data_IF_602827599576
#
_entry.id   IF_602827599576
#
_cell.length_a   1.000
_cell.length_b   1.000
_cell.length_c   1.000
_cell.angle_alpha   90.00
_cell.angle_beta   90.00
_cell.angle_gamma   90.00
#
_symmetry.space_group_name_H-M   'P 1'
#
loop_
_entity.id
_entity.type
_entity.pdbx_description
1 polymer ?
#
# COMPACT_ATOMS: atom_id res chain seq x y z
N UNK A 1 10.39 7.36 -4.25
CA UNK A 1 10.56 6.88 -2.74
C UNK A 1 8.72 6.67 -1.83
N UNK A 2 8.56 5.70 -1.31
CA UNK A 2 7.11 5.30 -0.88
C UNK A 2 7.37 6.86 0.31
N UNK A 3 5.89 7.43 0.28
CA UNK A 3 5.12 8.38 1.39
C UNK A 3 4.66 8.29 1.98
N UNK A 4 4.73 8.42 3.62
CA UNK A 4 3.53 8.39 4.15
C UNK A 4 3.00 9.82 5.07
N UNK A 5 1.87 9.89 5.87
CA UNK A 5 2.01 11.11 6.06
C UNK A 5 0.31 10.93 7.19
N UNK A 6 0.31 12.10 8.28
CA UNK A 6 -0.97 12.02 8.79
C UNK A 6 -2.00 12.79 8.29
N UNK A 7 -2.97 12.48 8.04
CA UNK A 7 -4.52 12.54 8.03
C UNK A 7 -5.03 14.19 8.56
N UNK A 8 -5.55 14.86 7.54
CA UNK A 8 -6.38 15.72 8.54
C UNK A 8 -7.56 15.85 9.36
N UNK A 9 -8.46 14.27 9.11
CA UNK A 9 -9.32 14.34 10.33
C UNK A 9 -10.52 14.43 9.53
N UNK A 10 -10.85 15.28 8.19
CA UNK A 10 -11.72 15.53 7.50
C UNK A 10 -12.65 14.23 6.96
N UNK A 11 -13.89 13.66 7.41
CA UNK A 11 -14.72 12.79 7.49
C UNK A 11 -15.57 13.19 6.27
N UNK A 12 -16.41 12.09 5.30
CA UNK A 12 -16.95 12.12 4.09
C UNK A 12 -16.37 12.78 3.02
N UNK A 13 -14.69 13.47 2.53
CA UNK A 13 -14.69 13.72 1.46
C UNK A 13 -14.37 12.91 0.42
N UNK A 14 -13.94 13.25 -0.63
CA UNK A 14 -13.92 12.34 -2.01
C UNK A 14 -11.97 11.86 -1.73
N UNK A 15 -12.08 10.58 -2.21
CA UNK A 15 -11.04 9.39 -2.09
C UNK A 15 -9.52 10.47 -3.14
N UNK A 16 -10.14 11.42 -4.01
CA UNK A 16 -9.20 12.15 -4.78
C UNK A 16 -8.12 13.15 -4.00
N UNK A 17 -8.77 13.51 -3.11
CA UNK A 17 -7.65 14.35 -2.25
C UNK A 17 -7.00 13.47 -1.63
N UNK A 18 -5.52 14.24 -0.98
CA UNK A 18 -4.69 13.29 -0.52
C UNK A 18 -4.98 13.53 0.86
N UNK A 19 -5.76 14.31 1.77
CA UNK A 19 -5.90 14.76 3.44
C UNK A 19 -4.67 14.78 3.67
N UNK A 20 -3.75 15.84 3.89
CA UNK A 20 -2.64 15.91 4.90
C UNK A 20 -3.25 16.91 5.63
N UNK A 21 -3.01 16.67 6.52
CA UNK A 21 -2.70 18.02 7.85
C UNK A 21 -2.09 18.92 7.18
N UNK A 22 -2.44 20.34 7.61
CA UNK A 22 -1.96 21.69 7.59
C UNK A 22 -0.84 22.26 8.54
N UNK A 23 0.00 22.31 9.22
CA UNK A 23 1.22 22.12 8.16
C UNK A 23 1.32 20.33 7.58
N UNK A 24 1.69 20.41 6.76
CA UNK A 24 2.28 18.63 6.37
C UNK A 24 2.90 18.01 7.29
N UNK A 25 2.47 16.87 7.39
CA UNK A 25 3.73 16.04 8.90
C UNK A 25 3.83 14.79 7.86
N UNK A 26 4.56 14.26 7.30
CA UNK A 26 5.25 13.16 7.18
C UNK A 26 5.43 12.02 8.26
N UNK A 27 5.93 10.69 8.19
CA UNK A 27 6.20 10.10 8.66
C UNK A 27 7.15 9.14 8.11
N UNK A 28 8.17 8.53 8.56
CA UNK A 28 9.25 7.73 8.38
C UNK A 28 8.70 6.58 8.13
N UNK A 29 9.24 5.32 7.39
CA UNK A 29 8.77 4.22 7.39
C UNK A 29 9.49 3.35 8.48
N UNK A 30 10.29 4.08 9.72
CA UNK A 30 11.03 3.01 10.65
C UNK A 30 9.86 3.75 11.68
N UNK A 31 9.21 4.84 11.84
CA UNK A 31 8.25 5.64 12.81
C UNK A 31 6.53 4.65 12.45
N UNK A 32 7.01 4.27 10.96
CA UNK A 32 5.56 3.63 10.69
C UNK A 32 5.69 2.19 11.31
N UNK A 33 6.37 1.60 11.06
CA UNK A 33 6.97 -0.04 11.71
C UNK A 33 6.72 0.00 13.57
N UNK A 34 7.59 0.75 13.94
CA UNK A 34 7.45 1.10 15.39
C UNK A 34 5.59 1.34 16.01
N UNK A 35 5.41 2.21 15.07
CA UNK A 35 3.87 2.40 15.42
C UNK A 35 3.03 1.11 15.55
N UNK A 36 2.98 0.62 14.21
CA UNK A 36 1.99 -0.38 13.63
C UNK A 36 2.37 -1.69 12.84
N UNK A 37 3.51 -1.92 13.16
CA UNK A 37 4.06 -3.12 12.71
C UNK A 37 4.20 -3.31 10.80
N UNK A 38 3.73 -2.02 10.71
CA UNK A 38 3.73 -2.43 8.90
C UNK A 38 5.42 -2.13 8.22
N UNK A 39 5.39 -2.76 7.12
CA UNK A 39 6.82 -3.04 6.73
C UNK A 39 6.32 -2.71 5.50
N UNK A 40 7.69 -2.24 4.55
CA UNK A 40 7.86 -1.87 3.39
C UNK A 40 9.15 -2.92 2.73
N UNK A 41 9.01 -3.13 1.25
CA UNK A 41 10.00 -3.70 0.30
C UNK A 41 9.38 -3.12 -1.02
N UNK A 42 10.69 -2.83 -1.77
CA UNK A 42 10.62 -1.84 -3.04
C UNK A 42 11.22 -3.52 -4.01
N UNK A 43 10.10 -3.79 -4.83
CA UNK A 43 10.37 -4.32 -6.19
C UNK A 43 10.50 -3.64 -7.19
N UNK A 44 10.58 -3.80 -8.57
CA UNK A 44 10.51 -3.41 -9.78
C UNK A 44 9.19 -4.44 -10.35
N UNK A 45 8.04 -3.83 -10.36
CA UNK A 45 6.87 -4.42 -10.75
C UNK A 45 6.87 -5.13 -11.75
N UNK A 46 7.48 -4.91 -12.78
CA UNK A 46 7.48 -4.88 -14.10
C UNK A 46 8.37 -6.31 -14.15
N UNK A 47 9.14 -6.94 -13.35
CA UNK A 47 9.79 -7.91 -13.31
C UNK A 47 9.47 -9.06 -11.50
N UNK A 48 9.13 -8.13 -11.35
CA UNK A 48 8.54 -9.12 -9.94
C UNK A 48 8.32 -10.28 -9.83
N UNK A 49 7.44 -11.42 -10.75
CA UNK A 49 7.65 -12.56 -10.58
C UNK A 49 8.51 -13.34 -10.97
N UNK A 50 10.07 -12.70 -11.79
CA UNK A 50 10.91 -13.26 -11.91
C UNK A 50 12.45 -12.95 -10.67
N UNK A 51 11.60 -11.98 -9.96
CA UNK A 51 12.34 -11.63 -8.73
C UNK A 51 12.73 -12.23 -7.51
N UNK A 52 14.41 -12.51 -7.96
CA UNK A 52 14.61 -13.70 -6.39
C UNK A 52 14.81 -13.37 -5.50
N UNK A 53 14.70 -11.98 -4.70
CA UNK A 53 14.77 -11.70 -3.28
C UNK A 53 12.64 -11.51 -2.97
N UNK A 54 12.18 -11.17 -3.95
CA UNK A 54 10.84 -11.48 -3.64
C UNK A 54 10.33 -12.73 -3.37
N UNK A 55 11.09 -13.88 -3.99
CA UNK A 55 10.15 -15.05 -3.92
C UNK A 55 11.15 -15.63 -2.37
N UNK A 56 11.86 -15.24 -1.92
CA UNK A 56 12.99 -15.41 -0.54
C UNK A 56 11.92 -14.99 0.61
N UNK A 57 11.88 -13.59 -0.20
CA UNK A 57 10.65 -13.18 0.96
C UNK A 57 9.57 -13.64 1.55
N UNK A 58 8.77 -13.87 0.15
CA UNK A 58 7.54 -14.80 0.24
C UNK A 58 7.83 -16.18 0.85
N UNK A 59 8.97 -16.74 1.12
CA UNK A 59 9.02 -18.71 1.62
C UNK A 59 9.69 -17.41 3.28
N UNK A 60 10.16 -16.83 3.12
CA UNK A 60 10.28 -16.45 4.59
C UNK A 60 9.48 -16.42 5.51
N UNK A 61 8.31 -16.00 4.39
CA UNK A 61 7.35 -15.70 5.29
C UNK A 61 6.54 -16.29 5.70
N UNK A 62 5.96 -17.40 4.64
CA UNK A 62 5.16 -18.39 4.59
C UNK A 62 3.77 -17.48 3.77
N UNK A 63 3.94 -16.87 2.86
CA UNK A 63 3.23 -16.24 2.14
C UNK A 63 2.70 -17.42 0.60
N UNK A 64 2.29 -17.98 0.97
CA UNK A 64 1.96 -19.97 0.00
C UNK A 64 1.24 -19.35 -1.25
N UNK A 65 0.03 -18.36 -1.06
CA UNK A 65 -0.99 -18.02 -2.19
C UNK A 65 -0.60 -16.50 -2.74
N UNK A 66 -0.92 -16.00 -3.96
CA UNK A 66 -0.96 -15.21 -4.41
C UNK A 66 -1.71 -14.36 -5.82
N UNK A 67 -2.74 -14.09 -5.56
CA UNK A 67 -3.50 -13.82 -7.02
C UNK A 67 -3.73 -12.06 -7.06
N UNK A 68 -4.05 -11.70 -8.40
CA UNK A 68 -3.58 -10.49 -8.82
C UNK A 68 -5.42 -10.11 -9.35
N UNK A 69 -5.69 -8.49 -8.41
CA UNK A 69 -6.40 -7.87 -8.69
C UNK A 69 -6.62 -6.89 -9.58
N UNK A 70 -7.74 -6.44 -10.63
CA UNK A 70 -7.21 -5.00 -11.55
C UNK A 70 -8.35 -4.47 -11.10
N UNK A 71 -8.49 -3.29 -10.13
CA UNK A 71 -9.47 -2.37 -9.97
C UNK A 71 -10.02 -1.44 -10.64
N UNK A 72 -10.43 -1.86 -11.60
CA UNK A 72 -11.00 -0.80 -12.44
C UNK A 72 -12.79 -0.68 -12.57
N UNK A 73 -13.32 0.27 -12.71
CA UNK A 73 -14.99 -0.01 -12.79
C UNK A 73 -15.76 -1.10 -13.71
N UNK A 74 -14.88 -1.51 -14.76
CA UNK A 74 -15.07 -2.43 -15.86
C UNK A 74 -14.96 -4.08 -15.30
N UNK A 75 -13.83 -4.29 -15.00
CA UNK A 75 -13.33 -5.82 -14.52
C UNK A 75 -13.30 -6.01 -13.26
N UNK A 76 -13.84 -4.77 -12.36
CA UNK A 76 -14.03 -5.25 -10.90
C UNK A 76 -15.89 -5.52 -10.24
N UNK A 77 -15.92 -6.87 -10.15
CA UNK A 77 -17.47 -7.14 -9.60
C UNK A 77 -17.78 -6.10 -8.65
N UNK A 78 -19.00 -5.29 -9.11
CA UNK A 78 -19.20 -4.74 -7.66
C UNK A 78 -18.68 -3.68 -7.03
N UNK A 79 -18.01 -2.81 -8.39
CA UNK A 79 -17.30 -1.61 -7.80
C UNK A 79 -17.65 -0.68 -7.14
N UNK A 80 -18.94 -0.16 -7.62
CA UNK A 80 -19.80 1.38 -6.96
C UNK A 80 -20.70 0.64 -5.73
N UNK A 81 -20.44 -0.57 -5.40
CA UNK A 81 -21.00 -1.26 -3.82
C UNK A 81 -20.16 -0.34 -3.09
N UNK A 82 -20.31 -0.11 -1.78
CA UNK A 82 -20.11 0.51 -0.80
C UNK A 82 -20.37 -0.18 0.65
#
# INVERSE_FOLDING_TARGET
MVRAWYHDGADNEPRSQPHMMQPDKFITLEDLRKLTGIEYFQFDADTVDSNEDYKKLREKRGYKNEDCVEITREKLPNYDEK
#
